data_IF_315874151228
#
_entry.id   IF_315874151228
#
_cell.length_a   1.000
_cell.length_b   1.000
_cell.length_c   1.000
_cell.angle_alpha   90.00
_cell.angle_beta   90.00
_cell.angle_gamma   90.00
#
_symmetry.space_group_name_H-M   'P 1'
#
loop_
_entity.id
_entity.type
_entity.pdbx_description
1 polymer ?
#
# COMPACT_ATOMS: atom_id res chain seq x y z
N UNK A 1 16.73 -16.99 0.28
CA UNK A 1 15.01 -17.38 0.78
C UNK A 1 14.54 -17.45 -0.73
N UNK A 2 15.05 -17.75 -1.72
CA UNK A 2 14.15 -17.76 -3.13
C UNK A 2 14.12 -19.33 -3.78
N UNK A 3 13.31 -19.89 -3.57
CA UNK A 3 12.75 -21.49 -3.49
C UNK A 3 11.52 -21.47 -4.00
N UNK A 4 10.93 -21.50 -5.14
CA UNK A 4 9.33 -21.95 -5.42
C UNK A 4 8.10 -21.09 -5.62
N UNK A 5 8.33 -19.71 -5.51
CA UNK A 5 7.03 -18.72 -5.30
C UNK A 5 7.47 -18.26 -6.85
N UNK A 6 6.50 -18.25 -7.85
CA UNK A 6 6.61 -17.62 -9.05
C UNK A 6 6.40 -15.82 -8.67
N UNK A 7 5.93 -15.66 -7.85
CA UNK A 7 5.14 -14.40 -7.30
C UNK A 7 5.86 -14.31 -5.68
N UNK A 8 6.24 -13.36 -5.45
CA UNK A 8 7.07 -13.10 -3.84
C UNK A 8 6.82 -11.55 -3.53
N UNK A 9 6.80 -11.28 -2.34
CA UNK A 9 7.06 -10.04 -1.87
C UNK A 9 8.04 -9.69 -0.93
N UNK A 10 8.82 -8.72 -1.38
CA UNK A 10 9.67 -7.91 -0.81
C UNK A 10 9.05 -6.69 0.26
N UNK A 11 8.92 -6.71 1.73
CA UNK A 11 8.52 -6.03 2.79
C UNK A 11 9.25 -5.68 2.76
N UNK A 12 9.18 -3.82 2.92
CA UNK A 12 9.65 -3.08 4.16
C UNK A 12 9.65 -3.00 5.23
N UNK A 13 10.63 -3.67 6.38
CA UNK A 13 10.34 -4.06 7.09
C UNK A 13 9.18 -4.08 8.28
N UNK A 14 8.98 -5.17 8.60
CA UNK A 14 7.66 -6.15 9.56
C UNK A 14 8.14 -5.28 10.77
N UNK A 15 7.24 -4.02 11.22
CA UNK A 15 7.74 -3.76 12.68
C UNK A 15 6.88 -4.32 13.62
N UNK A 16 5.91 -5.85 12.87
CA UNK A 16 5.41 -6.72 13.83
C UNK A 16 6.47 -8.05 13.89
N UNK A 17 6.49 -8.94 14.88
CA UNK A 17 7.18 -10.01 14.87
C UNK A 17 6.58 -11.34 14.60
N UNK A 18 5.43 -10.75 14.02
CA UNK A 18 4.75 -12.46 13.21
C UNK A 18 4.69 -12.38 11.97
N UNK A 19 4.29 -13.31 11.72
CA UNK A 19 4.83 -13.91 10.42
C UNK A 19 3.93 -13.93 9.07
N UNK A 20 2.72 -13.30 9.70
CA UNK A 20 1.19 -13.26 9.37
C UNK A 20 1.15 -12.31 8.61
N UNK A 21 1.29 -11.36 9.44
CA UNK A 21 0.90 -9.73 9.24
C UNK A 21 1.91 -8.45 9.14
N UNK A 22 1.85 -7.65 8.24
CA UNK A 22 3.19 -7.15 8.12
C UNK A 22 2.08 -5.71 8.37
N UNK A 23 2.73 -4.34 8.79
CA UNK A 23 1.96 -3.15 8.81
C UNK A 23 3.32 -1.63 9.45
N UNK A 24 2.69 -0.58 8.62
CA UNK A 24 3.96 0.73 8.86
C UNK A 24 2.53 1.40 9.53
N UNK A 25 3.59 2.45 11.01
CA UNK A 25 2.65 3.25 11.25
C UNK A 25 2.50 4.57 10.54
N UNK A 26 3.60 4.94 9.72
CA UNK A 26 3.67 6.32 9.07
C UNK A 26 3.49 5.80 7.15
N UNK A 27 4.78 4.71 6.98
CA UNK A 27 4.70 4.07 6.03
C UNK A 27 4.66 2.72 5.70
N UNK A 28 3.76 1.93 4.61
CA UNK A 28 4.43 0.24 4.84
C UNK A 28 4.29 0.28 3.42
N UNK A 29 5.02 -0.65 2.28
CA UNK A 29 5.57 -0.87 1.51
C UNK A 29 5.92 -2.53 1.00
N UNK A 30 5.88 -2.66 -0.11
CA UNK A 30 6.31 -4.14 -0.59
C UNK A 30 7.07 -4.04 -1.84
N UNK A 31 7.68 -4.63 -2.18
CA UNK A 31 7.84 -4.99 -3.66
C UNK A 31 7.53 -5.84 -4.11
N UNK A 32 6.84 -6.31 -4.95
CA UNK A 32 6.32 -7.36 -5.64
C UNK A 32 7.52 -7.95 -6.92
N UNK A 33 7.86 -8.78 -6.81
CA UNK A 33 8.74 -9.53 -7.69
C UNK A 33 8.19 -10.97 -7.92
N UNK A 34 8.29 -11.52 -9.88
CA UNK A 34 7.78 -12.44 -10.21
C UNK A 34 9.04 -12.87 -11.13
N UNK A 35 8.83 -14.21 -11.20
CA UNK A 35 9.92 -15.09 -12.00
C UNK A 35 10.03 -16.06 -11.34
N UNK A 36 10.80 -16.92 -11.93
CA UNK A 36 11.12 -19.01 -11.55
C UNK A 36 11.90 -19.07 -10.39
N UNK A 37 12.98 -18.27 -10.27
CA UNK A 37 13.69 -18.65 -9.42
C UNK A 37 14.06 -17.26 -8.75
N UNK A 38 15.34 -17.31 -7.88
CA UNK A 38 16.29 -16.17 -7.21
C UNK A 38 16.87 -15.69 -8.08
N UNK A 39 17.80 -15.98 -9.41
CA UNK A 39 18.37 -15.14 -10.31
C UNK A 39 17.65 -14.85 -11.31
N UNK A 40 16.07 -15.35 -11.29
CA UNK A 40 15.15 -15.09 -12.75
C UNK A 40 14.17 -14.33 -11.95
N UNK A 41 14.53 -13.80 -10.69
CA UNK A 41 13.39 -12.63 -10.45
C UNK A 41 13.81 -11.15 -10.98
N UNK A 42 12.20 -10.73 -11.44
CA UNK A 42 12.35 -9.42 -11.87
C UNK A 42 11.20 -8.47 -10.96
N UNK A 43 11.82 -7.35 -10.51
CA UNK A 43 10.89 -6.50 -9.84
C UNK A 43 9.73 -5.98 -10.94
N UNK A 44 8.65 -6.74 -10.45
CA UNK A 44 7.12 -6.11 -11.08
C UNK A 44 6.64 -4.78 -10.90
N UNK A 45 6.39 -4.93 -9.65
CA UNK A 45 5.96 -3.13 -9.20
C UNK A 45 6.62 -2.94 -7.47
N UNK A 46 5.99 -1.71 -7.62
CA UNK A 46 6.26 -1.27 -5.72
C UNK A 46 5.18 -0.40 -5.35
N UNK A 47 4.44 -1.52 -4.56
CA UNK A 47 3.21 -1.18 -3.78
C UNK A 47 3.69 -0.33 -2.12
N UNK A 48 3.24 1.38 -2.66
CA UNK A 48 3.50 1.79 -0.71
C UNK A 48 1.69 2.87 -0.79
N UNK A 49 1.85 2.54 0.65
CA UNK A 49 0.82 3.13 1.60
C UNK A 49 1.48 4.20 2.29
N UNK A 50 1.18 5.82 2.67
CA UNK A 50 1.61 6.53 3.52
C UNK A 50 0.50 6.91 3.96
N UNK A 51 0.64 7.49 5.26
CA UNK A 51 -0.21 8.07 6.39
C UNK A 51 0.66 9.21 6.57
N UNK A 52 -0.28 10.46 6.57
CA UNK A 52 -0.27 12.02 7.15
C UNK A 52 -0.87 12.53 7.61
N UNK A 53 -0.75 13.33 8.61
CA UNK A 53 -1.92 13.71 9.09
C UNK A 53 -2.02 15.44 8.87
N UNK A 54 -3.35 16.22 8.55
CA UNK A 54 -3.32 17.15 7.60
C UNK A 54 -4.78 17.73 7.97
N UNK A 55 -4.68 19.02 7.92
CA UNK A 55 -5.71 19.82 8.30
C UNK A 55 -6.71 19.91 7.27
N UNK A 56 -7.75 19.54 6.92
CA UNK A 56 -8.30 19.60 5.56
C UNK A 56 -9.84 20.85 6.22
N UNK A 57 -9.77 21.84 4.79
CA UNK A 57 -10.57 22.83 5.10
C UNK A 57 -12.20 22.51 5.15
N UNK A 58 -12.42 21.36 4.78
CA UNK A 58 -14.12 20.96 5.23
C UNK A 58 -14.49 20.13 6.71
N UNK A 59 -12.82 19.37 6.75
CA UNK A 59 -13.25 18.37 7.54
C UNK A 59 -12.36 18.14 8.93
N UNK A 60 -11.52 18.96 8.71
CA UNK A 60 -11.00 19.29 9.98
C UNK A 60 -9.72 18.79 10.02
N UNK A 61 -9.30 18.33 11.24
CA UNK A 61 -7.92 17.34 11.21
C UNK A 61 -7.96 16.19 10.57
N UNK A 62 -7.71 15.67 9.81
CA UNK A 62 -7.38 14.10 9.23
C UNK A 62 -6.34 13.62 8.68
N UNK A 63 -6.54 12.23 8.98
CA UNK A 63 -5.26 11.74 8.50
C UNK A 63 -5.36 10.98 6.70
N UNK A 64 -4.54 11.64 5.76
CA UNK A 64 -4.62 11.35 4.37
C UNK A 64 -4.08 9.99 4.05
N UNK A 65 -4.52 8.91 3.80
CA UNK A 65 -3.75 7.76 3.09
C UNK A 65 -3.54 7.92 1.44
N UNK A 66 -2.61 7.52 1.57
CA UNK A 66 -2.21 7.18 -0.11
C UNK A 66 -1.56 6.39 -0.60
N UNK A 67 -2.28 5.60 -1.08
CA UNK A 67 -1.72 4.22 -2.15
C UNK A 67 -1.03 4.49 -3.11
N UNK A 68 -0.06 4.18 -3.59
CA UNK A 68 0.72 4.47 -4.91
C UNK A 68 1.39 3.01 -5.43
N UNK A 69 1.27 2.73 -6.84
CA UNK A 69 2.11 1.61 -7.46
C UNK A 69 2.84 2.55 -8.44
N UNK A 70 4.24 1.95 -8.17
CA UNK A 70 5.33 2.66 -9.05
C UNK A 70 5.10 4.10 -8.72
N UNK A 71 5.37 4.94 -7.82
CA UNK A 71 5.28 6.14 -7.30
C UNK A 71 3.74 6.77 -7.95
N UNK A 72 3.19 6.14 -8.66
CA UNK A 72 1.53 6.63 -9.33
C UNK A 72 0.73 6.44 -8.08
N UNK A 73 -0.26 7.03 -7.54
CA UNK A 73 -1.35 7.64 -6.52
C UNK A 73 -2.46 6.89 -7.03
N UNK A 74 -2.62 5.79 -6.70
CA UNK A 74 -3.96 5.30 -7.74
C UNK A 74 -5.19 5.63 -6.56
N UNK A 75 -5.23 5.60 -5.05
CA UNK A 75 -6.25 5.62 -3.99
C UNK A 75 -5.58 6.55 -2.93
N UNK A 76 -6.40 7.86 -2.81
CA UNK A 76 -5.99 8.74 -1.57
C UNK A 76 -7.65 8.35 -0.87
N UNK A 77 -7.45 8.26 0.54
CA UNK A 77 -8.60 7.96 1.46
C UNK A 77 -8.36 8.79 2.72
N UNK A 78 -9.57 9.44 2.96
CA UNK A 78 -9.18 10.93 4.00
C UNK A 78 -10.17 10.52 5.26
N UNK A 79 -9.22 10.30 6.38
CA UNK A 79 -10.01 9.18 7.70
C UNK A 79 -10.20 10.74 8.73
N UNK A 80 -11.21 11.82 9.36
CA UNK A 80 -11.58 12.40 9.96
C UNK A 80 -10.87 11.90 11.47
N UNK A 81 -9.69 12.37 12.27
CA UNK A 81 -9.33 12.75 13.88
C UNK A 81 -10.40 12.27 15.12
N UNK A 82 -11.11 13.31 14.84
CA UNK A 82 -12.12 13.46 15.45
C UNK A 82 -12.94 12.34 15.82
N UNK A 83 -13.51 11.75 15.16
CA UNK A 83 -14.39 10.89 14.96
C UNK A 83 -14.21 9.22 14.34
N UNK A 84 -13.08 9.06 13.95
CA UNK A 84 -12.71 8.01 13.02
C UNK A 84 -13.30 7.56 11.53
N UNK A 85 -14.23 8.58 11.05
CA UNK A 85 -14.90 8.25 10.06
C UNK A 85 -14.12 8.64 8.74
N UNK A 86 -14.32 7.55 8.07
CA UNK A 86 -13.79 7.67 6.61
C UNK A 86 -14.41 9.28 5.61
N UNK A 87 -14.17 10.19 5.17
CA UNK A 87 -15.30 11.21 5.24
C UNK A 87 -14.76 11.41 3.46
N UNK A 88 -14.03 10.80 3.11
CA UNK A 88 -13.70 11.07 1.58
C UNK A 88 -12.61 9.95 1.20
N UNK A 89 -12.87 9.52 -0.50
CA UNK A 89 -12.49 8.70 -1.17
C UNK A 89 -12.13 9.04 -2.41
N UNK A 90 -10.94 8.75 -3.04
CA UNK A 90 -10.88 8.97 -4.24
C UNK A 90 -10.21 7.90 -5.04
N UNK A 91 -10.18 7.47 -6.19
CA UNK A 91 -9.52 6.32 -6.97
C UNK A 91 -9.33 7.12 -8.25
N UNK A 92 -8.31 6.62 -8.38
CA UNK A 92 -8.08 6.55 -10.25
C UNK A 92 -8.16 5.32 -10.94
N UNK A 93 -8.19 4.33 -10.06
CA UNK A 93 -9.06 2.50 -10.72
C UNK A 93 -9.91 3.04 -10.90
N UNK A 94 -10.41 3.58 -12.36
CA UNK A 94 -11.68 3.77 -12.96
C UNK A 94 -12.02 2.27 -13.83
N UNK A 95 -10.94 1.53 -13.88
CA UNK A 95 -11.69 0.18 -13.99
C UNK A 95 -10.67 -0.93 -13.89
N UNK A 96 -10.46 -2.12 -13.72
CA UNK A 96 -10.17 -3.26 -14.35
C UNK A 96 -11.08 -4.38 -14.07
N UNK A 97 -11.88 -4.44 -15.22
CA UNK A 97 -12.90 -6.03 -14.92
C UNK A 97 -12.32 -7.31 -15.02
N UNK A 98 -12.37 -7.34 -13.60
CA UNK A 98 -11.98 -9.09 -13.19
C UNK A 98 -10.76 -9.33 -13.78
N UNK A 99 -9.93 -9.66 -12.54
CA UNK A 99 -9.20 -11.12 -12.09
C UNK A 99 -10.26 -12.26 -12.50
N UNK A 100 -10.31 -13.08 -13.40
CA UNK A 100 -11.04 -13.86 -13.01
C UNK A 100 -10.14 -14.78 -12.54
#
# INVERSE_FOLDING_TARGET
>A
MASNYPIWHQVQACHYKSSKSYGGRNNSGETIYIGTSSKYSYKHCKILTTRREILHPKFGNCYIFRTSIDDIVLKESLVRIKDKQLVQQRTKLNRIKGLK
#
